data_IF_832298558067
#
_entry.id   IF_832298558067
#
_cell.length_a   1.000
_cell.length_b   1.000
_cell.length_c   1.000
_cell.angle_alpha   90.00
_cell.angle_beta   90.00
_cell.angle_gamma   90.00
#
_symmetry.space_group_name_H-M   'P 1'
#
loop_
_entity.id
_entity.type
_entity.pdbx_description
1 polymer ?
#
# COMPACT_ATOMS: atom_id res chain seq x y z
N UNK A 1 19.08 -2.08 -20.07
CA UNK A 1 18.26 -3.60 -20.46
C UNK A 1 18.47 -3.39 -22.20
N UNK A 2 18.27 -4.36 -21.91
CA UNK A 2 18.24 -4.94 -24.14
C UNK A 2 16.61 -4.71 -23.82
N UNK A 3 16.70 -4.67 -24.91
CA UNK A 3 14.63 -4.61 -26.09
C UNK A 3 14.52 -6.35 -25.49
N UNK A 4 14.84 -7.27 -25.51
CA UNK A 4 14.61 -8.72 -25.11
C UNK A 4 14.19 -8.59 -24.12
N UNK A 5 15.23 -8.07 -22.72
CA UNK A 5 14.44 -8.13 -21.63
C UNK A 5 13.46 -6.93 -20.83
N UNK A 6 12.94 -6.20 -21.62
CA UNK A 6 11.94 -5.12 -21.74
C UNK A 6 11.09 -6.15 -21.86
N UNK A 7 10.80 -7.24 -22.53
CA UNK A 7 9.91 -7.93 -23.65
C UNK A 7 9.35 -9.01 -22.66
N UNK A 8 10.45 -9.38 -22.37
CA UNK A 8 9.75 -11.30 -21.82
C UNK A 8 9.56 -10.05 -19.60
N UNK A 9 9.93 -9.20 -19.61
CA UNK A 9 9.09 -8.73 -18.42
C UNK A 9 7.71 -8.64 -18.51
N UNK A 10 7.55 -7.89 -19.62
CA UNK A 10 5.93 -7.52 -20.02
C UNK A 10 5.60 -8.87 -19.99
N UNK A 11 5.85 -9.71 -20.95
CA UNK A 11 4.98 -11.24 -20.79
C UNK A 11 4.60 -11.56 -19.36
N UNK A 12 5.92 -11.79 -18.81
CA UNK A 12 5.70 -12.45 -17.41
C UNK A 12 5.09 -11.39 -16.98
N UNK A 13 4.90 -10.07 -16.53
CA UNK A 13 3.45 -9.66 -16.03
C UNK A 13 2.45 -9.24 -16.71
N UNK A 14 2.50 -9.64 -17.80
CA UNK A 14 0.89 -10.07 -18.39
C UNK A 14 0.33 -11.47 -17.69
N UNK A 15 1.28 -12.25 -17.83
CA UNK A 15 0.75 -13.59 -17.70
C UNK A 15 0.45 -13.77 -16.12
N UNK A 16 1.64 -13.06 -15.35
CA UNK A 16 1.11 -13.18 -13.59
C UNK A 16 0.15 -12.26 -13.77
N UNK A 17 -0.40 -11.36 -14.18
CA UNK A 17 -1.62 -10.62 -14.23
C UNK A 17 -2.93 -11.32 -14.93
N UNK A 18 -2.66 -12.01 -15.70
CA UNK A 18 -3.67 -12.78 -15.99
C UNK A 18 -4.46 -14.02 -15.09
N UNK A 19 -3.04 -14.79 -14.43
CA UNK A 19 -3.03 -15.75 -13.44
C UNK A 19 -3.62 -15.19 -12.33
N UNK A 20 -2.97 -14.32 -11.50
CA UNK A 20 -3.92 -13.78 -10.60
C UNK A 20 -5.26 -13.61 -10.49
N UNK A 21 -5.58 -13.08 -12.11
CA UNK A 21 -7.75 -13.04 -12.35
C UNK A 21 -8.01 -14.04 -12.29
N UNK A 22 -7.19 -14.68 -13.32
CA UNK A 22 -8.15 -16.16 -13.29
C UNK A 22 -8.12 -16.67 -11.76
N UNK A 23 -7.30 -16.58 -10.81
CA UNK A 23 -7.72 -17.32 -9.39
C UNK A 23 -8.95 -16.17 -8.58
N UNK A 24 -8.87 -14.91 -8.82
CA UNK A 24 -9.94 -14.12 -8.27
C UNK A 24 -11.03 -14.18 -8.70
N UNK A 25 -11.24 -15.08 -10.04
CA UNK A 25 -12.39 -15.41 -10.93
C UNK A 25 -12.68 -16.78 -9.67
N UNK A 26 -12.11 -17.55 -9.46
CA UNK A 26 -12.15 -19.04 -8.79
C UNK A 26 -12.12 -18.53 -7.27
N UNK A 27 -11.69 -17.69 -6.48
CA UNK A 27 -11.86 -17.73 -5.09
C UNK A 27 -12.82 -16.77 -4.71
N UNK A 28 -13.46 -16.31 -5.76
CA UNK A 28 -14.99 -15.34 -5.32
C UNK A 28 -14.87 -13.83 -4.60
N UNK A 29 -15.28 -12.68 -4.96
CA UNK A 29 -15.18 -11.62 -4.96
C UNK A 29 -15.15 -11.10 -3.20
N UNK A 30 -15.41 -11.77 -2.57
CA UNK A 30 -15.42 -11.50 -0.96
C UNK A 30 -14.09 -11.65 0.08
N UNK A 31 -12.99 -12.15 -0.41
CA UNK A 31 -11.46 -12.27 -0.25
C UNK A 31 -11.17 -10.81 0.33
N UNK A 32 -10.63 -10.75 1.40
CA UNK A 32 -10.03 -9.72 2.35
C UNK A 32 -9.22 -8.91 1.22
N UNK A 33 -9.02 -7.44 0.99
CA UNK A 33 -8.05 -6.84 0.08
C UNK A 33 -7.42 -5.73 0.96
N UNK A 34 -6.16 -5.47 0.76
CA UNK A 34 -5.80 -4.19 0.79
C UNK A 34 -5.62 -3.03 -0.36
N UNK A 35 -5.82 -2.25 0.29
CA UNK A 35 -6.38 -1.04 -1.09
C UNK A 35 -5.39 -0.07 -1.00
N UNK A 36 -4.31 0.30 -1.77
CA UNK A 36 -3.08 1.09 -2.31
C UNK A 36 -3.70 2.49 -2.37
N UNK A 37 -3.70 3.25 -2.17
CA UNK A 37 -3.65 4.44 -2.07
C UNK A 37 -2.18 5.65 -2.09
N UNK A 38 -2.27 7.00 -2.68
CA UNK A 38 -1.17 7.89 -2.51
C UNK A 38 -1.73 9.68 -2.05
N UNK A 39 -2.14 10.13 -3.07
CA UNK A 39 -2.29 11.50 -2.49
C UNK A 39 -4.41 11.13 -2.67
N UNK A 40 -4.81 12.35 -1.89
CA UNK A 40 -5.99 12.55 -1.94
C UNK A 40 -6.20 14.14 -1.78
N UNK A 41 -6.53 14.50 -3.21
CA UNK A 41 -6.57 15.91 -3.86
C UNK A 41 -8.11 16.35 -3.44
N UNK A 42 -8.84 17.62 -3.85
CA UNK A 42 -9.66 18.48 -3.42
C UNK A 42 -10.17 18.02 -5.57
N UNK A 43 -9.28 18.44 -6.05
CA UNK A 43 -9.32 18.58 -7.41
C UNK A 43 -8.29 17.60 -8.28
N UNK A 44 -8.20 17.03 -9.40
CA UNK A 44 -6.98 15.82 -9.65
C UNK A 44 -6.70 16.77 -11.18
N UNK A 45 -5.49 16.96 -11.18
CA UNK A 45 -4.83 17.14 -12.80
C UNK A 45 -4.97 16.36 -13.84
N UNK A 46 -4.76 15.41 -14.47
CA UNK A 46 -4.79 14.94 -15.88
C UNK A 46 -3.43 14.14 -15.02
N UNK A 47 -2.22 14.76 -15.23
CA UNK A 47 -0.76 13.81 -14.95
C UNK A 47 -0.88 13.02 -13.45
N UNK A 48 -1.39 13.33 -12.78
CA UNK A 48 -1.89 12.76 -11.37
C UNK A 48 -2.73 11.55 -11.01
N UNK A 49 -3.61 11.41 -11.95
CA UNK A 49 -4.50 10.81 -12.12
C UNK A 49 -4.76 9.16 -11.71
N UNK A 50 -3.61 8.80 -12.16
CA UNK A 50 -3.45 7.32 -11.35
C UNK A 50 -2.85 6.83 -10.24
N UNK A 51 -2.42 7.92 -9.65
CA UNK A 51 -2.02 7.37 -8.33
C UNK A 51 -2.96 9.09 -7.10
N UNK A 52 -3.80 9.61 -7.83
CA UNK A 52 -4.34 10.61 -6.86
C UNK A 52 -6.04 10.40 -6.78
N UNK A 53 -6.89 10.81 -5.86
CA UNK A 53 -7.71 10.35 -6.21
C UNK A 53 -8.80 11.72 -5.24
N UNK A 54 -9.87 11.88 -5.58
CA UNK A 54 -10.39 12.93 -4.72
C UNK A 54 -10.67 12.68 -3.34
N UNK A 55 -11.00 13.92 -2.66
CA UNK A 55 -11.66 13.52 -1.26
C UNK A 55 -13.00 13.02 -1.13
N UNK A 56 -14.10 13.48 -2.39
CA UNK A 56 -14.60 12.92 -2.36
C UNK A 56 -15.30 11.75 -3.11
N UNK A 57 -14.38 11.04 -3.58
CA UNK A 57 -14.01 9.45 -4.34
C UNK A 57 -13.59 9.28 -3.42
N UNK A 58 -12.56 8.84 -2.57
CA UNK A 58 -12.40 8.53 -0.87
C UNK A 58 -14.03 8.42 -0.29
N UNK A 59 -14.51 9.71 0.30
CA UNK A 59 -15.36 9.36 0.88
C UNK A 59 -16.48 8.17 0.44
N UNK A 60 -16.86 8.65 -1.16
CA UNK A 60 -17.51 7.44 -1.78
C UNK A 60 -16.81 6.07 -1.63
N UNK A 61 -15.43 5.81 -2.15
CA UNK A 61 -14.82 4.39 -1.70
C UNK A 61 -15.50 3.51 -0.31
N UNK A 62 -15.39 4.52 0.65
CA UNK A 62 -15.62 4.19 2.50
C UNK A 62 -17.01 3.65 1.96
N UNK A 63 -18.08 4.85 1.93
CA UNK A 63 -19.23 4.55 2.07
C UNK A 63 -19.67 3.14 1.20
N UNK A 64 -19.22 3.05 0.20
CA UNK A 64 -19.81 2.15 -0.84
C UNK A 64 -19.03 0.48 -0.03
N UNK A 65 -18.01 0.71 0.51
CA UNK A 65 -17.57 -0.93 1.34
C UNK A 65 -18.74 -0.92 2.20
N UNK A 66 -18.94 0.06 3.19
CA UNK A 66 -19.54 -0.36 4.72
C UNK A 66 -21.06 -0.20 4.35
N UNK A 67 -21.87 0.11 3.02
CA UNK A 67 -23.09 0.17 3.08
C UNK A 67 -23.23 -1.71 2.21
N UNK A 68 -22.05 -2.04 1.45
CA UNK A 68 -22.18 -3.41 1.17
C UNK A 68 -21.49 -4.65 2.15
N UNK A 69 -21.84 -4.02 3.53
CA UNK A 69 -21.07 -4.84 4.24
C UNK A 69 -19.85 -5.40 4.69
N UNK A 70 -18.46 -4.73 4.25
CA UNK A 70 -17.31 -4.55 4.18
C UNK A 70 -16.98 -4.44 5.21
N UNK A 71 -16.04 -4.97 6.38
CA UNK A 71 -15.43 -4.18 7.82
C UNK A 71 -13.88 -3.84 7.38
N UNK A 72 -13.73 -2.44 7.58
CA UNK A 72 -11.95 -2.39 7.65
C UNK A 72 -11.29 -2.79 8.72
N UNK A 73 -9.79 -3.00 8.31
CA UNK A 73 -9.06 -3.60 9.29
C UNK A 73 -8.36 -2.75 10.07
N UNK A 74 -8.29 -3.20 11.27
CA UNK A 74 -7.09 -2.40 12.14
C UNK A 74 -5.94 -3.43 12.05
N UNK A 75 -4.95 -3.30 12.63
CA UNK A 75 -3.71 -3.75 12.70
C UNK A 75 -3.96 -5.28 12.79
N UNK A 76 -4.61 -5.68 14.22
CA UNK A 76 -4.66 -7.00 14.66
C UNK A 76 -5.49 -7.91 13.48
N UNK A 77 -6.57 -6.70 13.27
CA UNK A 77 -7.59 -8.12 12.00
C UNK A 77 -6.71 -8.36 10.76
N UNK A 78 -5.75 -7.54 10.30
CA UNK A 78 -5.47 -7.19 9.74
C UNK A 78 -4.21 -8.56 9.12
N UNK A 79 -3.41 -8.78 10.16
CA UNK A 79 -2.53 -9.50 10.55
C UNK A 79 -3.49 -10.90 10.74
N UNK A 80 -4.85 -11.24 11.52
CA UNK A 80 -5.00 -12.20 10.89
C UNK A 80 -5.96 -12.81 9.82
N UNK A 81 -6.33 -11.77 9.04
CA UNK A 81 -6.50 -12.06 7.91
C UNK A 81 -5.55 -12.11 6.75
N UNK A 82 -3.71 -11.99 6.89
CA UNK A 82 -2.94 -12.24 6.53
C UNK A 82 -2.88 -13.64 6.96
N UNK A 83 -2.81 -14.36 7.99
CA UNK A 83 -2.70 -15.72 7.77
C UNK A 83 -4.14 -16.47 7.67
N UNK A 84 -5.08 -15.87 7.90
CA UNK A 84 -6.25 -16.81 7.76
C UNK A 84 -7.26 -15.79 7.09
N UNK A 85 -7.18 -15.75 5.41
CA UNK A 85 -8.13 -14.66 5.10
C UNK A 85 -9.15 -15.59 4.56
N UNK A 86 -9.88 -16.86 4.56
CA UNK A 86 -10.91 -17.71 4.47
C UNK A 86 -11.91 -17.07 5.59
N UNK A 87 -11.21 -16.84 6.83
CA UNK A 87 -11.81 -16.24 8.12
C UNK A 87 -12.32 -15.10 7.92
N UNK A 88 -12.20 -14.17 7.12
CA UNK A 88 -11.92 -12.72 6.84
C UNK A 88 -12.88 -12.38 5.62
N UNK A 89 -13.67 -12.85 5.26
CA UNK A 89 -14.60 -12.64 3.79
C UNK A 89 -15.36 -10.70 4.36
N UNK A 90 -15.21 -10.12 3.35
CA UNK A 90 -15.74 -8.96 3.41
C UNK A 90 -15.12 -7.95 4.01
N UNK A 91 -13.92 -7.85 4.01
CA UNK A 91 -13.11 -6.87 4.98
C UNK A 91 -11.47 -6.70 3.78
N UNK A 92 -11.41 -5.11 4.69
CA UNK A 92 -10.90 -4.43 3.69
C UNK A 92 -9.86 -3.32 4.39
N UNK A 93 -8.60 -2.95 4.00
CA UNK A 93 -7.42 -2.61 4.85
C UNK A 93 -7.24 -1.06 3.99
N UNK A 94 -7.51 0.13 4.06
CA UNK A 94 -6.85 1.67 3.37
C UNK A 94 -5.23 1.65 3.73
N UNK A 95 -4.32 1.77 3.07
CA UNK A 95 -2.78 1.95 2.73
C UNK A 95 -2.75 3.08 2.34
N UNK A 96 -1.97 4.00 2.96
CA UNK A 96 -1.08 5.42 1.44
C UNK A 96 0.17 4.92 2.04
N UNK A 97 0.69 5.08 0.59
CA UNK A 97 2.36 4.86 0.32
C UNK A 97 2.80 6.69 0.46
N UNK A 98 3.94 6.17 0.19
CA UNK A 98 5.01 7.63 0.23
C UNK A 98 3.93 8.63 1.36
N UNK A 99 3.03 9.17 1.76
CA UNK A 99 2.43 9.85 2.42
C UNK A 99 2.17 11.59 2.09
N UNK A 100 2.07 11.57 1.17
CA UNK A 100 2.09 13.19 0.69
C UNK A 100 0.99 14.04 2.37
N UNK A 101 0.84 15.09 2.58
CA UNK A 101 0.55 15.92 3.50
C UNK A 101 -1.28 15.99 3.17
N UNK A 102 -1.43 15.58 1.94
CA UNK A 102 -3.09 15.70 1.71
C UNK A 102 -3.30 14.35 2.38
N UNK A 103 -3.02 13.50 3.19
CA UNK A 103 -3.36 12.43 3.71
C UNK A 103 -3.88 12.98 4.79
N UNK A 104 -2.69 13.72 5.47
CA UNK A 104 -3.62 14.77 7.09
C UNK A 104 -4.33 15.36 6.18
N UNK A 105 -4.33 16.07 5.18
CA UNK A 105 -5.76 17.43 5.43
C UNK A 105 -6.86 17.07 4.56
N UNK A 106 -7.09 15.71 4.10
CA UNK A 106 -7.99 15.56 3.21
C UNK A 106 -8.47 13.83 3.20
N UNK A 107 -7.54 13.09 3.38
CA UNK A 107 -8.06 11.50 3.85
C UNK A 107 -8.32 11.04 4.91
N UNK A 108 -7.93 12.09 5.94
CA UNK A 108 -7.66 11.44 7.78
C UNK A 108 -9.23 11.54 8.07
N UNK A 109 -9.50 13.13 7.67
CA UNK A 109 -11.43 13.62 8.04
C UNK A 109 -12.06 13.02 7.58
N UNK A 110 -12.02 12.04 6.56
CA UNK A 110 -12.92 11.78 5.84
C UNK A 110 -13.05 9.69 6.76
N UNK A 111 -11.94 9.28 6.88
CA UNK A 111 -11.65 7.76 7.57
C UNK A 111 -11.89 7.86 8.79
N UNK A 112 -11.48 9.12 9.94
CA UNK A 112 -12.07 9.06 10.50
C UNK A 112 -13.57 9.36 11.18
N UNK A 113 -14.23 10.09 10.41
CA UNK A 113 -15.73 10.33 9.78
C UNK A 113 -16.56 8.84 10.20
N UNK A 114 -15.86 8.01 9.37
CA UNK A 114 -16.25 6.48 9.07
C UNK A 114 -15.68 5.24 10.07
N UNK A 115 -14.65 6.35 11.00
CA UNK A 115 -13.98 5.06 11.75
C UNK A 115 -13.61 3.85 11.26
N UNK A 116 -12.72 4.51 9.89
CA UNK A 116 -12.00 3.41 9.25
C UNK A 116 -10.54 3.99 9.33
N UNK A 117 -9.46 2.49 9.92
CA UNK A 117 -8.62 2.07 10.34
C UNK A 117 -7.76 2.68 8.82
N UNK A 118 -6.09 2.76 8.96
CA UNK A 118 -5.58 2.82 7.57
C UNK A 118 -3.73 2.70 8.24
N UNK A 119 -3.23 2.16 6.94
CA UNK A 119 -1.80 2.12 7.08
C UNK A 119 -1.16 3.14 6.17
N UNK A 120 0.04 3.50 7.57
CA UNK A 120 0.73 4.79 6.59
C UNK A 120 2.22 4.61 6.29
N UNK A 121 2.73 3.77 4.87
CA UNK A 121 3.73 3.57 4.52
C UNK A 121 4.37 4.95 4.45
N UNK A 122 4.91 5.30 5.79
CA UNK A 122 6.17 6.43 5.50
C UNK A 122 7.49 5.81 4.40
N UNK A 123 7.95 7.14 3.38
CA UNK A 123 9.35 7.38 3.44
C UNK A 123 9.65 8.37 4.56
N UNK A 124 10.41 7.86 5.02
CA UNK A 124 11.31 8.97 6.48
C UNK A 124 12.18 10.34 6.00
N UNK A 125 12.66 10.27 4.71
CA UNK A 125 13.73 11.18 4.04
C UNK A 125 12.84 11.79 3.45
N UNK A 126 11.70 12.05 2.99
CA UNK A 126 10.63 12.71 2.00
C UNK A 126 9.90 13.40 3.35
N UNK A 127 9.47 12.89 4.37
CA UNK A 127 8.88 13.57 5.51
C UNK A 127 9.32 15.23 5.41
N UNK A 128 8.26 16.00 5.27
CA UNK A 128 8.59 17.42 5.35
C UNK A 128 9.33 18.18 3.85
N UNK A 129 9.25 17.24 2.86
CA UNK A 129 9.77 17.77 1.89
C UNK A 129 8.85 18.11 1.13
N UNK A 130 9.16 18.46 -0.46
CA UNK A 130 8.12 18.40 -1.87
C UNK A 130 8.93 17.00 -2.34
N UNK A 131 8.08 16.39 -2.75
CA UNK A 131 8.27 15.40 -3.32
C UNK A 131 8.83 15.65 -5.12
N UNK A 132 9.88 15.13 -5.45
CA UNK A 132 10.77 15.45 -6.30
C UNK A 132 10.15 14.94 -7.57
N UNK A 133 8.89 14.03 -8.03
CA UNK A 133 8.66 13.53 -9.65
C UNK A 133 7.02 14.14 -9.11
N UNK A 134 6.04 13.87 -8.30
CA UNK A 134 4.60 14.47 -8.41
C UNK A 134 5.10 16.22 -8.03
N UNK A 135 5.81 16.72 -7.36
CA UNK A 135 5.98 18.37 -6.71
C UNK A 135 4.75 18.58 -5.54
N UNK A 136 4.49 17.52 -5.22
CA UNK A 136 3.36 17.80 -4.06
C UNK A 136 4.07 17.72 -2.85
N UNK A 137 3.77 18.46 -2.23
CA UNK A 137 4.29 18.20 -0.54
C UNK A 137 3.98 17.27 0.53
N UNK A 138 4.91 16.54 1.28
CA UNK A 138 4.70 15.15 1.79
C UNK A 138 4.34 15.65 3.60
N UNK A 139 4.06 15.21 4.07
CA UNK A 139 3.43 15.21 4.95
C UNK A 139 4.77 15.50 6.47
N UNK A 140 4.11 16.86 6.81
CA UNK A 140 5.00 17.35 7.88
C UNK A 140 5.25 16.71 9.28
N UNK A 141 6.15 16.98 10.03
CA UNK A 141 6.47 16.14 10.73
C UNK A 141 5.19 16.08 11.89
N UNK A 142 4.64 17.61 12.25
CA UNK A 142 3.99 18.08 13.10
C UNK A 142 2.34 16.73 12.31
N UNK A 143 1.66 16.86 11.03
CA UNK A 143 0.99 16.47 10.82
C UNK A 143 1.15 14.73 11.30
N UNK A 144 2.00 14.16 10.85
CA UNK A 144 2.59 12.66 11.11
C UNK A 144 2.27 12.41 12.93
N UNK A 145 2.82 13.21 13.26
CA UNK A 145 2.64 12.98 14.79
C UNK A 145 1.10 13.14 15.10
N UNK A 146 0.38 14.17 14.97
CA UNK A 146 -1.20 14.20 15.33
C UNK A 146 -1.78 12.73 14.44
N UNK A 147 -1.68 12.38 13.11
CA UNK A 147 -1.95 11.34 12.54
C UNK A 147 -1.56 9.66 13.74
N UNK A 148 -0.63 10.02 14.09
CA UNK A 148 0.08 8.35 15.06
C UNK A 148 -0.64 9.22 16.21
N UNK A 149 -1.14 9.96 17.14
CA UNK A 149 -1.86 9.96 17.83
C UNK A 149 -2.75 9.53 18.11
N UNK A 150 -3.64 8.62 16.78
CA UNK A 150 -5.32 8.52 16.54
C UNK A 150 -5.02 6.81 16.28
N UNK A 151 -5.76 6.15 17.32
CA UNK A 151 -5.09 4.51 17.25
C UNK A 151 -5.76 3.70 15.48
N UNK A 152 -6.82 5.06 14.51
CA UNK A 152 -6.65 4.80 13.34
C UNK A 152 -5.26 4.81 12.58
N UNK A 153 -4.73 5.37 13.09
CA UNK A 153 -3.16 5.32 12.60
C UNK A 153 -2.03 4.15 12.76
N UNK A 154 -2.23 3.84 11.44
CA UNK A 154 -0.51 2.26 11.97
C UNK A 154 0.76 3.29 10.98
N UNK A 155 1.22 2.86 11.28
CA UNK A 155 2.68 3.21 11.03
C UNK A 155 3.34 2.53 10.46
N UNK A 156 3.87 2.30 8.94
CA UNK A 156 4.72 1.22 8.78
C UNK A 156 5.69 1.93 7.95
N UNK A 157 6.70 1.32 7.15
CA UNK A 157 7.59 1.81 6.53
C UNK A 157 7.86 1.52 4.78
N UNK A 158 8.22 2.55 4.31
CA UNK A 158 8.30 2.48 2.40
C UNK A 158 9.83 2.81 2.48
N UNK A 159 10.51 2.47 3.46
CA UNK A 159 11.65 2.85 3.16
C UNK A 159 12.40 4.04 3.69
N UNK A 160 13.76 3.92 3.65
CA UNK A 160 14.23 5.96 3.60
C UNK A 160 14.24 6.41 2.58
N UNK A 161 14.83 6.22 1.31
CA UNK A 161 14.92 6.62 0.38
C UNK A 161 13.92 6.06 -0.75
N UNK A 162 12.90 6.34 -1.72
CA UNK A 162 12.35 6.22 -2.27
C UNK A 162 12.39 5.11 -3.27
N UNK A 163 13.52 4.29 -3.48
CA UNK A 163 14.16 3.68 -4.55
C UNK A 163 13.79 2.37 -4.54
N UNK A 164 14.18 1.80 -5.74
CA UNK A 164 13.92 0.64 -6.50
C UNK A 164 14.88 -0.81 -5.78
N UNK A 165 14.45 -1.85 -4.83
CA UNK A 165 14.90 -2.11 -4.43
C UNK A 165 15.68 -3.48 -5.29
N UNK A 166 14.97 -3.53 -6.40
CA UNK A 166 15.93 -4.20 -7.45
C UNK A 166 17.76 -3.47 -7.83
N UNK A 167 17.85 -2.55 -7.32
CA UNK A 167 19.15 -1.99 -7.56
C UNK A 167 20.37 -2.34 -6.74
N UNK A 168 19.57 -2.84 -5.51
CA UNK A 168 20.53 -3.01 -4.20
C UNK A 168 21.06 -4.55 -4.13
N UNK A 169 22.11 -4.31 -3.82
CA UNK A 169 22.90 -5.78 -3.70
C UNK A 169 21.95 -6.26 -2.09
N UNK A 170 22.16 -7.74 -1.72
CA UNK A 170 21.74 -8.07 -1.11
C UNK A 170 22.20 -7.34 0.56
N UNK A 171 23.07 -7.16 0.95
CA UNK A 171 23.94 -6.72 2.37
C UNK A 171 23.22 -5.27 2.31
N UNK A 172 22.90 -4.02 0.78
CA UNK A 172 22.50 -3.12 1.25
C UNK A 172 20.96 -2.91 1.05
N UNK A 173 20.15 -3.80 0.65
CA UNK A 173 18.70 -4.30 0.87
C UNK A 173 18.21 -4.32 2.27
N UNK A 174 19.18 -5.38 2.65
CA UNK A 174 19.08 -5.61 4.29
C UNK A 174 19.26 -4.40 5.11
N UNK A 175 20.40 -3.66 5.04
CA UNK A 175 20.94 -2.30 5.67
C UNK A 175 19.71 -1.10 5.42
N UNK A 176 19.46 -1.41 4.08
CA UNK A 176 18.04 -0.37 4.05
C UNK A 176 17.00 -0.23 4.63
N UNK A 177 16.58 -1.93 4.44
CA UNK A 177 15.05 -1.90 5.48
C UNK A 177 15.43 -1.59 6.77
N UNK A 178 16.74 -2.35 7.44
CA UNK A 178 16.79 -2.29 9.03
C UNK A 178 17.01 -1.22 9.20
N UNK A 179 17.73 -0.13 8.77
CA UNK A 179 17.63 1.41 9.04
C UNK A 179 16.30 2.04 8.86
N UNK A 180 15.49 1.63 7.91
CA UNK A 180 14.05 2.33 7.88
C UNK A 180 13.09 1.90 8.99
N UNK A 181 13.52 0.92 9.29
CA UNK A 181 12.74 0.10 10.76
C UNK A 181 13.27 0.56 11.82
N UNK A 182 14.51 1.02 12.18
CA UNK A 182 15.12 1.48 13.50
C UNK A 182 15.11 2.95 13.36
N UNK A 183 14.92 3.70 12.02
CA UNK A 183 14.96 5.37 12.35
C UNK A 183 12.90 5.48 12.19
N UNK A 184 12.16 5.01 11.95
CA UNK A 184 10.85 4.92 12.53
C UNK A 184 10.53 4.63 13.74
N UNK A 185 10.75 2.94 13.99
CA UNK A 185 10.92 2.96 15.52
C UNK A 185 11.14 4.14 16.65
N UNK A 186 12.37 4.10 16.32
CA UNK A 186 13.56 5.42 16.91
C UNK A 186 12.58 6.53 17.14
N UNK A 187 12.11 7.49 16.25
CA UNK A 187 11.73 8.81 15.99
C UNK A 187 10.24 8.51 16.46
N UNK A 188 9.27 7.81 16.66
CA UNK A 188 7.73 7.53 16.76
C UNK A 188 7.61 6.97 18.26
N UNK A 189 8.37 5.86 18.47
CA UNK A 189 8.58 5.37 19.54
C UNK A 189 7.39 4.41 19.56
N UNK A 190 7.05 3.36 17.99
CA UNK A 190 6.13 2.30 18.05
C UNK A 190 7.22 1.34 17.08
N UNK A 191 6.43 0.10 17.64
CA UNK A 191 6.78 -1.28 16.76
C UNK A 191 6.49 -0.71 15.30
N UNK A 192 7.49 -1.22 14.38
CA UNK A 192 7.27 -1.21 12.62
C UNK A 192 7.25 -2.55 12.47
N UNK A 193 5.77 -2.93 12.32
CA UNK A 193 6.00 -4.46 11.61
C UNK A 193 5.62 -5.03 9.82
N UNK A 194 5.44 -4.04 9.31
CA UNK A 194 5.11 -3.43 8.05
C UNK A 194 5.76 -2.58 7.12
N UNK A 195 6.26 -3.88 6.23
CA UNK A 195 6.84 -2.45 5.00
C UNK A 195 6.29 -3.01 3.79
N UNK A 196 6.40 -1.92 3.03
CA UNK A 196 5.78 -1.82 1.43
C UNK A 196 7.06 -1.56 0.45
N UNK A 197 7.39 -1.93 -0.55
CA UNK A 197 8.46 -2.07 -1.70
C UNK A 197 8.06 -0.65 -2.27
N UNK A 198 8.81 0.59 -2.30
CA UNK A 198 8.74 1.68 -3.28
C UNK A 198 8.66 1.03 -4.91
N UNK A 199 7.76 1.56 -5.27
CA UNK A 199 7.15 0.92 -7.10
C UNK A 199 6.80 -0.71 -7.07
N UNK A 200 6.99 -1.61 -6.04
CA UNK A 200 6.14 -2.75 -5.66
C UNK A 200 5.74 -3.07 -6.71
N UNK A 201 6.29 -3.28 -8.28
CA UNK A 201 6.50 -4.20 -8.88
C UNK A 201 7.14 -4.80 -9.32
N UNK A 202 6.84 -6.76 -9.95
CA UNK A 202 7.89 -7.31 -10.25
C UNK A 202 9.14 -7.15 -10.71
N UNK A 203 9.08 -6.23 -11.71
CA UNK A 203 9.94 -5.58 -12.79
C UNK A 203 11.18 -4.66 -11.51
N UNK A 204 10.70 -4.01 -10.40
CA UNK A 204 11.55 -3.26 -9.14
C UNK A 204 12.14 -4.02 -8.64
N UNK A 205 11.16 -4.94 -7.96
CA UNK A 205 11.60 -5.83 -6.72
C UNK A 205 12.29 -7.13 -7.11
N UNK A 206 13.43 -7.89 -6.78
CA UNK A 206 14.12 -9.25 -6.90
C UNK A 206 13.95 -9.98 -5.77
N UNK A 207 13.68 -11.18 -6.59
CA UNK A 207 13.48 -12.57 -4.99
C UNK A 207 14.06 -12.40 -3.96
N UNK A 208 15.24 -11.78 -4.30
CA UNK A 208 16.53 -11.74 -3.40
C UNK A 208 16.42 -10.37 -2.47
N UNK A 209 15.58 -9.65 -2.99
CA UNK A 209 15.25 -8.21 -1.98
C UNK A 209 13.70 -8.65 -0.97
N UNK A 210 12.92 -9.65 -1.68
CA UNK A 210 11.69 -9.71 -0.85
C UNK A 210 12.15 -10.88 0.03
N UNK A 211 13.23 -11.47 0.16
CA UNK A 211 13.96 -12.56 1.38
C UNK A 211 14.28 -11.39 2.53
N UNK A 212 14.99 -10.32 1.93
CA UNK A 212 15.64 -9.35 3.03
C UNK A 212 14.60 -8.02 3.74
N UNK A 213 13.40 -8.33 3.54
CA UNK A 213 12.69 -8.04 4.23
C UNK A 213 12.12 -8.84 5.71
N UNK A 214 12.31 -10.16 5.36
CA UNK A 214 12.33 -11.37 6.33
C UNK A 214 13.43 -11.00 7.29
N UNK A 215 14.56 -11.30 6.55
CA UNK A 215 16.35 -11.11 7.15
C UNK A 215 16.12 -9.80 7.86
N UNK A 216 15.52 -9.03 7.31
CA UNK A 216 15.10 -7.08 8.75
C UNK A 216 14.28 -7.40 9.55
N UNK A 217 13.35 -8.65 9.79
CA UNK A 217 12.96 -8.55 11.09
C UNK A 217 11.32 -7.81 10.84
N UNK A 218 10.72 -7.47 9.18
CA UNK A 218 9.65 -7.07 9.14
C UNK A 218 8.65 -8.31 9.49
N UNK A 219 7.47 -8.43 9.51
CA UNK A 219 6.02 -9.10 10.02
C UNK A 219 6.23 -9.69 8.82
N UNK A 220 5.52 -8.28 8.05
CA UNK A 220 4.46 -8.58 6.08
C UNK A 220 5.25 -7.66 5.42
N UNK A 221 5.19 -7.72 4.18
CA UNK A 221 5.76 -7.08 2.92
C UNK A 221 4.78 -7.22 1.92
N UNK A 222 5.07 -5.47 1.23
CA UNK A 222 3.63 -5.66 0.37
C UNK A 222 4.04 -5.28 -0.48
N UNK A 223 3.48 -5.74 -1.83
CA UNK A 223 4.06 -5.47 -3.52
C UNK A 223 2.66 -4.08 -3.83
N UNK A 224 3.04 -3.69 -4.69
CA UNK A 224 2.13 -3.18 -5.88
C UNK A 224 1.53 -3.96 -6.83
N UNK A 225 1.54 -5.50 -6.60
CA UNK A 225 0.50 -6.48 -7.26
C UNK A 225 -0.81 -6.85 -7.46
N UNK A 226 -1.66 -6.68 -7.83
CA UNK A 226 -2.75 -6.78 -8.39
C UNK A 226 -3.82 -7.70 -7.91
N UNK A 227 -4.18 -7.78 -6.48
CA UNK A 227 -5.05 -9.25 -5.89
C UNK A 227 -5.81 -9.31 -4.71
N UNK A 228 -6.43 -10.04 -4.19
CA UNK A 228 -6.50 -10.20 -2.31
C UNK A 228 -5.10 -10.59 -1.75
N UNK A 229 -5.95 -11.16 -0.06
CA UNK A 229 -4.81 -11.65 0.49
C UNK A 229 -4.86 -13.58 0.41
N UNK A 230 -6.58 -13.81 -0.22
CA UNK A 230 -6.40 -14.89 -0.52
C UNK A 230 -5.05 -15.35 -1.93
N UNK A 231 -4.47 -14.78 -2.57
CA UNK A 231 -3.69 -15.06 -3.10
C UNK A 231 -2.35 -15.18 -2.51
N UNK A 232 -2.03 -14.82 -1.32
CA UNK A 232 -0.41 -14.88 -0.57
C UNK A 232 0.33 -15.92 -1.35
N UNK A 233 -0.73 -17.23 -0.97
CA UNK A 233 0.21 -18.26 -1.63
C UNK A 233 1.34 -18.29 -2.71
N UNK A 234 0.67 -17.38 -3.52
CA UNK A 234 1.47 -17.08 -4.83
C UNK A 234 2.65 -16.03 -4.14
N UNK A 235 2.79 -15.49 -4.02
CA UNK A 235 3.33 -14.45 -3.09
C UNK A 235 4.19 -14.09 -1.93
N UNK A 236 3.75 -15.12 -1.24
CA UNK A 236 4.35 -15.34 0.33
C UNK A 236 3.52 -14.36 0.89
N UNK A 237 4.19 -14.14 2.29
CA UNK A 237 4.04 -13.19 3.29
C UNK A 237 4.73 -11.73 3.36
N UNK A 238 5.93 -11.62 2.34
CA UNK A 238 6.82 -11.01 2.00
C UNK A 238 6.82 -9.99 0.82
N UNK A 239 5.50 -10.13 0.10
CA UNK A 239 5.64 -9.68 -1.30
C UNK A 239 3.83 -9.37 -1.46
N UNK A 240 2.85 -9.55 -0.41
CA UNK A 240 1.12 -9.48 -0.90
C UNK A 240 0.68 -8.57 -1.42
N UNK A 241 0.52 -9.00 -2.24
CA UNK A 241 -0.90 -7.84 -3.23
C UNK A 241 -1.43 -6.97 -2.75
N UNK A 242 -1.99 -6.07 -3.18
CA UNK A 242 -2.70 -4.99 -2.92
C UNK A 242 -3.75 -4.56 -4.42
N UNK A 243 -4.54 -4.04 -3.95
CA UNK A 243 -5.47 -3.00 -5.37
C UNK A 243 -5.07 -1.64 -5.39
N UNK A 244 -4.07 -1.39 -6.16
CA UNK A 244 -4.10 0.37 -6.65
C UNK A 244 -5.28 1.27 -6.40
N UNK A 245 -5.59 2.06 -6.01
CA UNK A 245 -7.33 2.57 -6.20
C UNK A 245 -6.67 4.17 -6.51
N UNK A 246 -7.28 4.14 -7.91
CA UNK A 246 -7.50 6.08 -8.50
C UNK A 246 -8.71 5.91 -9.26
N UNK A 247 -8.68 7.49 -9.45
CA UNK A 247 -9.90 7.96 -9.74
C UNK A 247 -10.83 6.84 -10.57
N UNK A 248 -10.85 6.55 -11.50
CA UNK A 248 -11.06 5.31 -12.46
C UNK A 248 -11.87 4.48 -11.53
N UNK A 249 -10.96 3.38 -10.78
CA UNK A 249 -11.29 2.69 -9.70
C UNK A 249 -12.43 2.91 -9.11
N UNK A 250 -12.39 3.83 -8.48
CA UNK A 250 -13.47 4.00 -7.85
C UNK A 250 -15.08 4.62 -8.53
N UNK A 251 -15.06 5.21 -9.49
CA UNK A 251 -16.02 5.22 -10.62
C UNK A 251 -16.85 3.67 -11.34
N UNK A 252 -15.65 2.64 -11.43
CA UNK A 252 -16.35 1.96 -11.79
C UNK A 252 -16.33 0.58 -10.58
N UNK A 253 -16.42 1.07 -9.35
CA UNK A 253 -17.04 0.04 -8.34
C UNK A 253 -18.26 0.62 -7.94
N UNK A 254 -18.50 1.83 -7.98
CA UNK A 254 -19.46 2.47 -8.14
C UNK A 254 -20.53 2.25 -8.69
N UNK A 255 -20.11 2.38 -10.62
CA UNK A 255 -21.17 2.12 -11.05
C UNK A 255 -21.80 0.95 -11.37
N UNK A 256 -21.03 -0.15 -10.95
CA UNK A 256 -20.97 -1.42 -11.02
C UNK A 256 -22.15 -2.50 -10.16
N UNK A 257 -22.07 -1.83 -8.73
CA UNK A 257 -22.86 -1.87 -7.78
C UNK A 257 -22.14 -3.23 -7.01
N UNK A 258 -20.93 -3.05 -7.37
CA UNK A 258 -20.36 -4.53 -6.62
C UNK A 258 -19.69 -4.54 -5.16
#
# INVERSE_FOLDING_TARGET
>A
MTPINIRINREYNRWYKNVLRLFWQIQGKDMPRVYMFHSVMDTIEQVYSQFAITKQSLEQFVEHHIHNGYNAMDAETLYKAIENPNDFKNHFCVTFDDIYDSVYTNAYPVLKKHNVPFVAFVTDELVGKIDPWSKQPMITEEHLRELLADPLCILASHGTEHKMFRKYTHAEAVTALTDSMRILSDKYQRQIELFAFPFGRRVEVSDDAILCVKEAGYRYGFSALDGSLGQRWLSGRYFLPRVLVGEEYVKKIIKNNF
#
